data_IF_527318878043
#
_entry.id   IF_527318878043
#
_cell.length_a   1.000
_cell.length_b   1.000
_cell.length_c   1.000
_cell.angle_alpha   90.00
_cell.angle_beta   90.00
_cell.angle_gamma   90.00
#
_symmetry.space_group_name_H-M   'P 1'
#
loop_
_entity.id
_entity.type
_entity.pdbx_description
1 polymer ?
#
# COMPACT_ATOMS: atom_id res chain seq x y z
N UNK A 1 19.48 -6.93 -7.76
CA UNK A 1 18.60 -7.14 -8.88
C UNK A 1 17.66 -5.65 -9.13
N UNK A 2 17.97 -4.99 -9.66
CA UNK A 2 16.69 -3.49 -9.39
C UNK A 2 16.04 -3.69 -10.28
N UNK A 3 14.70 -3.63 -9.68
CA UNK A 3 13.27 -3.75 -9.85
C UNK A 3 13.39 -2.72 -11.34
N UNK A 4 12.64 -3.30 -12.53
CA UNK A 4 12.84 -2.63 -13.55
C UNK A 4 11.87 -1.82 -13.38
N UNK A 5 12.55 -0.72 -13.39
CA UNK A 5 11.52 1.01 -13.16
C UNK A 5 10.08 1.06 -14.16
N UNK A 6 10.06 0.55 -15.34
CA UNK A 6 9.06 -0.09 -15.87
C UNK A 6 8.20 -0.93 -15.22
N UNK A 7 8.71 -1.73 -14.71
CA UNK A 7 7.68 -3.17 -13.84
C UNK A 7 6.72 -2.15 -12.82
N UNK A 8 7.72 -1.14 -12.24
CA UNK A 8 6.81 -0.72 -11.34
C UNK A 8 5.29 0.38 -11.71
N UNK A 9 6.17 1.08 -12.20
CA UNK A 9 5.33 2.19 -13.38
C UNK A 9 3.89 1.95 -14.18
N UNK A 10 4.15 0.26 -14.12
CA UNK A 10 2.92 -0.56 -14.37
C UNK A 10 2.10 -0.72 -13.63
N UNK A 11 2.38 -1.08 -12.91
CA UNK A 11 1.34 -1.67 -11.75
C UNK A 11 1.29 -0.61 -10.65
N UNK A 12 1.83 0.38 -10.77
CA UNK A 12 1.22 2.17 -10.08
C UNK A 12 0.12 2.47 -10.90
N UNK A 13 0.12 2.21 -12.17
CA UNK A 13 -1.30 2.71 -13.50
C UNK A 13 -2.05 1.35 -12.93
N UNK A 14 -2.13 0.23 -12.85
CA UNK A 14 -3.09 -0.76 -12.29
C UNK A 14 -4.01 0.07 -11.01
N UNK A 15 -3.12 0.24 -10.31
CA UNK A 15 -3.40 0.58 -8.79
C UNK A 15 -4.39 1.77 -8.75
N UNK A 16 -4.23 2.78 -9.88
CA UNK A 16 -4.79 3.76 -10.05
C UNK A 16 -6.35 3.58 -11.45
N UNK A 17 -6.61 2.10 -11.38
CA UNK A 17 -7.48 1.95 -12.16
C UNK A 17 -8.73 1.78 -11.55
N UNK A 18 -9.83 1.26 -12.40
CA UNK A 18 -11.48 0.97 -11.68
C UNK A 18 -11.30 -0.18 -11.50
N UNK A 19 -10.51 -1.22 -12.16
CA UNK A 19 -10.97 -2.68 -11.36
C UNK A 19 -10.34 -2.80 -10.05
N UNK A 20 -11.21 -3.12 -9.37
CA UNK A 20 -11.10 -3.11 -7.47
C UNK A 20 -9.90 -4.01 -7.61
N UNK A 21 -10.16 -5.72 -8.28
CA UNK A 21 -9.11 -6.68 -7.75
C UNK A 21 -7.45 -6.88 -8.51
N UNK A 22 -7.75 -6.26 -9.71
CA UNK A 22 -6.17 -5.16 -10.23
C UNK A 22 -5.45 -4.72 -9.23
N UNK A 23 -6.20 -3.58 -8.78
CA UNK A 23 -5.98 -3.23 -8.04
C UNK A 23 -5.11 -3.81 -6.19
N UNK A 24 -5.89 -4.67 -5.50
CA UNK A 24 -5.45 -5.19 -5.12
C UNK A 24 -3.79 -6.12 -5.44
N UNK A 25 -4.21 -6.90 -6.47
CA UNK A 25 -2.94 -7.75 -6.85
C UNK A 25 -1.84 -6.44 -7.08
N UNK A 26 -2.07 -5.12 -7.61
CA UNK A 26 -0.84 -4.49 -7.91
C UNK A 26 -0.19 -3.97 -6.85
N UNK A 27 -1.08 -3.83 -5.25
CA UNK A 27 -0.60 -3.19 -4.30
C UNK A 27 0.78 -4.56 -3.43
N UNK A 28 0.05 -6.18 -3.88
CA UNK A 28 0.74 -6.84 -3.24
C UNK A 28 1.92 -6.98 -4.23
N UNK A 29 1.83 -6.54 -5.48
CA UNK A 29 3.19 -6.60 -6.71
C UNK A 29 4.00 -5.92 -6.48
N UNK A 30 3.44 -4.31 -5.93
CA UNK A 30 4.68 -3.29 -5.57
C UNK A 30 5.27 -3.67 -3.97
N UNK A 31 4.19 -4.28 -3.32
CA UNK A 31 4.99 -4.41 -1.90
C UNK A 31 5.78 -5.38 -1.72
N UNK A 32 5.77 -6.80 -2.91
CA UNK A 32 7.02 -7.41 -3.36
C UNK A 32 7.76 -6.96 -3.51
N UNK A 33 8.20 -5.74 -4.20
CA UNK A 33 9.44 -5.14 -4.30
C UNK A 33 10.13 -5.11 -3.62
N UNK A 34 9.66 -4.39 -2.35
CA UNK A 34 10.66 -3.84 -1.15
C UNK A 34 11.29 -2.44 -1.86
N UNK A 35 10.29 -1.66 -3.17
CA UNK A 35 11.38 -0.75 -3.63
C UNK A 35 10.76 0.38 -2.87
N UNK A 36 11.41 1.27 -2.04
CA UNK A 36 10.94 2.33 -1.71
C UNK A 36 10.24 3.55 -2.05
N UNK A 37 10.39 3.65 -3.66
CA UNK A 37 9.82 4.10 -4.53
C UNK A 37 8.21 4.28 -4.98
N UNK A 38 7.63 2.88 -4.22
CA UNK A 38 6.53 2.98 -4.24
C UNK A 38 5.32 3.83 -3.44
N UNK A 39 6.02 3.75 -2.01
CA UNK A 39 5.76 4.30 -1.28
C UNK A 39 4.68 5.25 -1.70
N UNK A 40 5.24 6.31 -2.00
CA UNK A 40 4.26 7.05 -2.57
C UNK A 40 2.64 7.15 -3.54
N UNK A 41 2.77 6.58 -4.66
CA UNK A 41 2.04 5.60 -4.78
C UNK A 41 0.80 4.97 -4.10
N UNK A 42 1.40 4.00 -3.10
CA UNK A 42 0.57 3.26 -2.23
C UNK A 42 -0.19 3.68 -1.23
N UNK A 43 0.36 4.72 -0.76
CA UNK A 43 -0.19 6.17 0.13
C UNK A 43 -1.45 6.85 -0.90
N UNK A 44 -1.14 7.01 -1.67
CA UNK A 44 -2.12 8.22 -2.56
C UNK A 44 -3.73 6.57 -2.82
N UNK A 45 -3.51 5.64 -2.52
CA UNK A 45 -4.15 4.60 -3.00
C UNK A 45 -5.19 4.07 -1.79
N UNK A 46 -4.52 4.97 -0.64
CA UNK A 46 -4.92 4.38 1.13
C UNK A 46 -6.34 5.30 0.74
N UNK A 47 -6.28 6.35 -0.70
CA UNK A 47 -7.90 7.39 -0.30
C UNK A 47 -8.63 7.08 -1.29
N UNK A 48 -10.10 7.29 -0.85
CA UNK A 48 -11.32 6.83 -1.29
C UNK A 48 -11.04 5.61 -1.96
N UNK A 49 -10.44 4.70 -1.06
CA UNK A 49 -10.77 3.20 -1.37
C UNK A 49 -11.60 2.31 -0.51
N UNK A 50 -12.42 1.08 -1.08
CA UNK A 50 -12.89 0.28 -0.32
C UNK A 50 -11.94 -0.64 0.99
N UNK A 51 -12.27 -0.89 1.74
CA UNK A 51 -11.45 -1.41 2.75
C UNK A 51 -10.25 -2.53 2.70
N UNK A 52 -10.83 -3.55 1.75
CA UNK A 52 -10.59 -4.49 1.32
C UNK A 52 -8.50 -4.34 0.43
N UNK A 53 -9.02 -3.03 -0.57
CA UNK A 53 -8.12 -2.47 -0.99
C UNK A 53 -6.68 -1.62 -0.06
N UNK A 54 -7.45 -1.00 0.63
CA UNK A 54 -6.53 -0.67 1.69
C UNK A 54 -6.38 -1.25 2.47
N UNK A 55 -6.42 -2.32 3.04
CA UNK A 55 -5.88 -3.46 4.13
C UNK A 55 -4.47 -3.79 3.00
N UNK A 56 -4.98 -4.14 2.05
CA UNK A 56 -3.82 -4.91 1.02
C UNK A 56 -2.81 -3.71 0.71
N UNK A 57 -2.87 -2.88 0.87
CA UNK A 57 -2.33 -1.52 0.42
C UNK A 57 -1.48 -1.12 1.83
N UNK A 58 -2.05 -1.40 2.96
CA UNK A 58 -1.48 -1.55 4.03
C UNK A 58 -0.35 -2.41 4.27
N UNK A 59 -0.34 -3.56 4.60
CA UNK A 59 0.09 -4.60 3.76
C UNK A 59 1.69 -4.35 3.20
N UNK A 60 1.14 -4.24 1.97
CA UNK A 60 1.95 -3.96 0.80
C UNK A 60 3.41 -2.99 1.55
N UNK A 61 3.18 -1.53 2.13
CA UNK A 61 3.34 -0.78 3.13
C UNK A 61 4.33 -1.42 4.26
N UNK A 62 3.79 -2.25 4.74
CA UNK A 62 4.77 -3.21 6.23
C UNK A 62 5.71 -3.96 5.41
N UNK A 63 5.14 -4.54 4.04
CA UNK A 63 6.62 -5.82 3.53
C UNK A 63 7.73 -4.67 3.03
N UNK A 64 7.53 -3.90 2.59
CA UNK A 64 8.41 -2.36 2.19
C UNK A 64 9.30 -2.23 3.40
N UNK A 65 8.84 -1.66 4.49
CA UNK A 65 9.31 -1.76 5.78
C UNK A 65 10.25 0.27 5.46
N UNK A 66 9.59 0.65 4.66
CA UNK A 66 10.08 1.93 4.90
C UNK A 66 9.39 2.39 5.75
N UNK A 67 10.10 3.75 6.48
CA UNK A 67 9.61 4.81 7.32
C UNK A 67 8.77 6.07 6.62
N UNK A 68 9.45 6.19 5.69
CA UNK A 68 8.36 7.05 4.61
C UNK A 68 6.48 6.44 4.86
N UNK A 69 6.31 5.54 4.96
CA UNK A 69 4.86 5.23 5.29
C UNK A 69 4.16 5.22 6.74
N UNK A 70 5.62 5.56 7.79
CA UNK A 70 4.81 5.62 9.02
C UNK A 70 3.71 7.08 9.61
N UNK A 71 3.64 8.03 8.96
CA UNK A 71 2.54 9.22 9.08
C UNK A 71 1.43 8.74 8.53
N UNK A 72 1.28 8.03 7.42
CA UNK A 72 0.40 7.62 6.53
C UNK A 72 -0.27 6.61 7.45
N UNK A 73 0.19 5.43 8.03
CA UNK A 73 0.03 4.38 9.09
C UNK A 73 -0.60 5.03 10.35
N UNK A 74 0.00 5.75 11.10
CA UNK A 74 -0.43 6.96 12.07
C UNK A 74 -1.84 7.47 12.08
N UNK A 75 -1.94 8.27 10.92
CA UNK A 75 -3.18 8.29 10.58
C UNK A 75 -4.54 7.11 10.50
N UNK A 76 -4.24 6.33 10.34
CA UNK A 76 -5.12 5.05 9.98
C UNK A 76 -5.43 4.73 11.31
N UNK A 77 -4.16 4.33 12.02
CA UNK A 77 -4.90 4.02 13.86
C UNK A 77 -6.09 4.66 14.10
N UNK A 78 -6.19 5.77 13.42
CA UNK A 78 -7.55 6.60 14.01
C UNK A 78 -8.93 6.22 13.09
N UNK A 79 -8.42 5.20 11.99
CA UNK A 79 -9.79 4.81 10.80
C UNK A 79 -11.34 4.70 11.61
N UNK A 80 -12.60 4.74 10.98
CA UNK A 80 -13.35 4.15 11.82
C UNK A 80 -13.58 2.79 11.76
N UNK A 81 -12.85 2.14 10.55
CA UNK A 81 -13.05 0.68 10.30
C UNK A 81 -12.14 0.42 11.74
N UNK A 82 -12.54 -0.81 11.93
CA UNK A 82 -11.08 -1.47 13.19
C UNK A 82 -10.26 -2.40 12.45
N UNK A 83 -10.53 -3.05 11.30
CA UNK A 83 -9.96 -4.31 10.43
C UNK A 83 -8.80 -3.05 9.92
N UNK A 84 -8.81 -1.71 9.53
CA UNK A 84 -8.00 -0.58 9.05
C UNK A 84 -7.11 -0.01 9.97
N UNK A 85 -7.65 0.01 10.93
CA UNK A 85 -6.87 0.35 12.51
C UNK A 85 -5.78 -1.10 13.10
N UNK A 86 -6.53 -2.05 12.89
CA UNK A 86 -5.60 -3.10 13.21
C UNK A 86 -4.56 -3.53 12.61
N UNK A 87 -4.91 -3.57 10.97
CA UNK A 87 -4.06 -3.52 9.77
C UNK A 87 -3.18 -2.60 10.15
N UNK A 88 -2.98 -1.32 10.65
CA UNK A 88 -2.14 -0.02 10.67
C UNK A 88 -1.31 -0.31 11.83
N UNK A 89 -1.71 -1.42 13.32
CA UNK A 89 -0.90 -0.92 13.64
C UNK A 89 -0.30 -2.07 13.72
N UNK A 90 -0.39 -3.31 13.17
CA UNK A 90 0.80 -4.67 12.89
C UNK A 90 1.54 -4.06 11.96
N UNK A 91 1.36 -3.25 10.88
CA UNK A 91 2.19 -2.60 10.18
C UNK A 91 3.16 -1.43 10.58
N UNK A 92 2.65 -1.01 11.09
CA UNK A 92 3.62 -0.20 12.39
C UNK A 92 4.55 -0.57 13.33
N UNK A 93 4.69 -2.63 13.44
CA UNK A 93 5.34 -3.09 14.11
C UNK A 93 6.54 -3.52 13.97
N UNK A 94 6.91 -3.41 12.27
CA UNK A 94 8.04 -4.06 11.48
C UNK A 94 9.04 -3.31 12.09
#
# INVERSE_FOLDING_TARGET
MSTDPRYIEKWVAYLQGSDHEMCIVAAKKLGATKDPAVVPALIQALVNRPDDLRSAVIRALAEIGDKSATPALIQLLHDPNPLIASASADALGY
#
